data_IF_819868264423
#
_entry.id   IF_819868264423
#
_cell.length_a   1.000
_cell.length_b   1.000
_cell.length_c   1.000
_cell.angle_alpha   90.00
_cell.angle_beta   90.00
_cell.angle_gamma   90.00
#
_symmetry.space_group_name_H-M   'P 1'
#
loop_
_entity.id
_entity.type
_entity.pdbx_description
1 polymer ?
#
# COMPACT_ATOMS: atom_id res chain seq x y z
N UNK A 1 78.13 15.51 -1.39
CA UNK A 1 78.66 16.29 -0.68
C UNK A 1 78.11 17.96 -0.95
N UNK A 2 77.21 18.48 0.28
CA UNK A 2 77.17 19.52 0.04
C UNK A 2 76.09 20.73 -1.10
N UNK A 3 75.42 21.33 -1.35
CA UNK A 3 74.25 22.11 -0.27
C UNK A 3 73.52 23.23 -0.86
N UNK A 4 72.39 23.49 -0.22
CA UNK A 4 71.13 24.05 -0.27
C UNK A 4 70.07 24.51 -1.83
N UNK A 5 69.63 25.43 -2.12
CA UNK A 5 68.81 26.16 -1.19
C UNK A 5 67.07 26.10 -1.82
N UNK A 6 65.95 25.97 -0.32
CA UNK A 6 65.20 27.14 -0.47
C UNK A 6 64.26 28.05 -1.52
N UNK A 7 63.29 27.97 -1.93
CA UNK A 7 62.30 28.64 -2.61
C UNK A 7 61.05 28.85 -2.07
N UNK A 8 60.51 29.17 -1.43
CA UNK A 8 58.85 29.37 -0.53
C UNK A 8 58.25 30.30 -1.82
N UNK A 9 57.07 29.14 -1.55
CA UNK A 9 55.94 30.33 -2.50
C UNK A 9 54.89 29.80 -1.37
N UNK A 10 54.68 30.26 -0.35
CA UNK A 10 53.17 29.84 0.74
C UNK A 10 52.03 30.73 -0.13
N UNK A 11 51.13 29.83 -0.27
CA UNK A 11 49.84 30.96 -0.90
C UNK A 11 48.86 29.63 -0.59
N UNK A 12 47.88 31.26 0.33
CA UNK A 12 46.25 31.09 0.73
C UNK A 12 46.14 31.23 2.24
N UNK A 13 46.05 32.47 2.31
CA UNK A 13 45.06 33.05 3.90
C UNK A 13 43.60 32.62 3.14
N UNK A 14 42.86 32.10 3.67
CA UNK A 14 41.58 32.21 4.56
C UNK A 14 40.42 33.11 4.07
N UNK A 15 39.20 32.85 4.10
CA UNK A 15 38.48 32.08 4.87
C UNK A 15 36.69 31.49 5.04
N UNK A 16 36.52 30.68 5.14
CA UNK A 16 34.72 30.59 5.94
C UNK A 16 33.77 31.21 4.86
N UNK A 17 32.72 30.37 4.23
CA UNK A 17 31.59 30.03 4.32
C UNK A 17 30.84 28.90 4.81
N UNK A 18 29.27 29.05 5.36
CA UNK A 18 28.43 27.79 5.73
C UNK A 18 27.56 28.07 4.92
N UNK A 19 27.20 27.05 4.00
CA UNK A 19 25.75 27.01 3.57
C UNK A 19 25.31 25.62 3.98
N UNK A 20 24.53 25.14 5.15
CA UNK A 20 23.87 23.60 4.86
C UNK A 20 23.11 23.93 3.73
N UNK A 21 23.08 23.17 2.91
CA UNK A 21 22.16 22.30 2.04
C UNK A 21 21.10 21.22 2.64
N UNK A 22 21.00 21.68 3.78
CA UNK A 22 19.26 20.83 4.33
C UNK A 22 18.75 20.84 3.42
N UNK A 23 18.71 19.82 2.21
CA UNK A 23 17.30 19.72 1.12
C UNK A 23 16.60 19.09 2.06
N UNK A 24 15.57 19.85 2.17
CA UNK A 24 14.41 19.24 3.38
C UNK A 24 13.31 18.65 1.78
N UNK A 25 13.38 17.54 1.68
CA UNK A 25 12.08 16.51 0.75
C UNK A 25 11.30 17.59 1.47
N UNK A 26 10.51 18.02 1.11
CA UNK A 26 9.03 18.40 1.83
C UNK A 26 8.17 17.17 1.05
N UNK A 27 7.80 16.00 1.91
CA UNK A 27 7.05 15.12 1.68
C UNK A 27 5.79 15.75 0.89
N UNK A 28 5.39 15.86 0.10
CA UNK A 28 4.28 16.56 -0.08
C UNK A 28 3.25 15.09 0.32
N UNK A 29 2.65 15.36 0.60
CA UNK A 29 0.93 14.16 0.94
C UNK A 29 0.29 14.74 -0.21
N UNK A 30 0.62 13.48 -1.46
CA UNK A 30 0.48 13.18 -2.23
C UNK A 30 -1.60 12.97 -1.88
N UNK A 31 -2.14 13.74 -1.69
CA UNK A 31 -3.54 13.80 -1.98
C UNK A 31 -4.05 13.05 -3.38
N UNK A 32 -4.14 11.69 -3.58
CA UNK A 32 -4.26 11.13 -4.67
C UNK A 32 -5.30 10.78 -5.46
N UNK A 33 -5.74 12.28 -5.58
CA UNK A 33 -6.85 12.59 -6.48
C UNK A 33 -6.60 13.10 -7.74
N UNK A 34 -5.78 12.00 -8.22
CA UNK A 34 -6.03 10.83 -9.78
C UNK A 34 -7.13 10.39 -10.14
N UNK A 35 -7.73 10.55 -11.22
CA UNK A 35 -8.74 9.38 -11.85
C UNK A 35 -7.99 8.17 -11.29
N UNK A 36 -8.20 7.06 -10.84
CA UNK A 36 -8.14 5.94 -10.58
C UNK A 36 -8.63 5.19 -9.72
N UNK A 37 -8.16 3.69 -9.49
CA UNK A 37 -8.83 2.52 -9.14
C UNK A 37 -9.87 2.77 -7.62
N UNK A 38 -11.16 2.78 -8.05
CA UNK A 38 -12.06 3.11 -6.77
C UNK A 38 -12.46 1.47 -6.44
N UNK A 39 -12.77 1.41 -5.36
CA UNK A 39 -13.23 0.25 -4.24
C UNK A 39 -14.38 0.37 -3.89
N UNK A 40 -15.56 -0.53 -3.93
CA UNK A 40 -16.56 -0.44 -2.79
C UNK A 40 -16.48 -2.11 -2.47
N UNK A 41 -16.84 -1.91 -1.09
CA UNK A 41 -17.58 -3.34 -0.50
C UNK A 41 -18.59 -3.32 0.14
N UNK A 42 -19.42 -4.36 0.35
CA UNK A 42 -20.92 -4.88 0.09
C UNK A 42 -20.54 -5.66 1.38
N UNK A 43 -20.31 -5.31 2.93
CA UNK A 43 -20.37 -5.37 3.90
C UNK A 43 -21.52 -6.16 4.87
N UNK A 44 -21.91 -6.93 5.27
CA UNK A 44 -23.15 -7.28 5.76
C UNK A 44 -23.31 -8.21 6.91
N UNK A 45 -24.26 -8.42 7.86
CA UNK A 45 -24.11 -9.31 8.44
C UNK A 45 -23.92 -10.79 8.02
N UNK A 46 -24.02 -11.44 7.31
CA UNK A 46 -23.82 -12.36 6.95
C UNK A 46 -22.29 -13.02 6.80
N UNK A 47 -21.58 -11.98 6.50
CA UNK A 47 -19.92 -12.51 6.88
C UNK A 47 -19.39 -11.80 8.09
N UNK A 48 -20.23 -11.66 8.89
CA UNK A 48 -19.77 -11.45 10.25
C UNK A 48 -19.11 -13.13 10.94
N UNK A 49 -17.51 -13.33 11.41
CA UNK A 49 -17.39 -14.60 11.28
C UNK A 49 -17.30 -15.79 10.62
N UNK A 50 -17.65 -15.41 9.56
CA UNK A 50 -17.88 -16.00 8.30
C UNK A 50 -16.98 -17.04 7.35
N UNK A 51 -17.37 -17.82 6.81
CA UNK A 51 -16.57 -17.84 5.16
C UNK A 51 -16.54 -17.23 4.19
N UNK A 52 -17.40 -16.68 4.15
CA UNK A 52 -18.25 -16.08 2.85
C UNK A 52 -17.39 -14.77 2.84
N UNK A 53 -16.57 -14.24 1.67
CA UNK A 53 -16.21 -13.06 1.62
C UNK A 53 -17.11 -12.15 1.18
N UNK A 54 -17.49 -10.51 1.00
CA UNK A 54 -18.14 -9.98 0.91
C UNK A 54 -18.02 -9.40 -1.19
N UNK A 55 -19.25 -9.14 -1.53
CA UNK A 55 -18.99 -8.77 -2.86
C UNK A 55 -18.09 -7.40 -2.64
N UNK A 56 -17.09 -7.65 -3.85
CA UNK A 56 -16.00 -5.87 -4.10
C UNK A 56 -16.39 -5.85 -5.65
N UNK A 57 -16.74 -4.03 -5.47
CA UNK A 57 -16.69 -3.55 -6.88
C UNK A 57 -15.16 -2.89 -7.01
N UNK A 58 -15.02 -2.79 -7.87
CA UNK A 58 -13.83 -1.71 -8.55
C UNK A 58 -14.27 -1.27 -9.89
N UNK A 59 -13.82 -0.12 -9.65
CA UNK A 59 -13.89 0.79 -10.64
C UNK A 59 -12.35 1.16 -11.54
N UNK A 60 -12.55 1.53 -12.65
CA UNK A 60 -11.46 2.42 -13.03
C UNK A 60 -10.17 1.77 -13.07
N UNK A 61 -9.68 0.05 -13.06
CA UNK A 61 -8.79 -0.39 -13.07
C UNK A 61 -7.89 -0.26 -13.77
N UNK A 62 -6.36 -0.06 -13.36
CA UNK A 62 -5.55 0.38 -14.48
C UNK A 62 -5.82 -1.33 -16.19
N UNK A 63 -5.27 -0.74 -17.37
CA UNK A 63 -5.63 -1.11 -18.60
C UNK A 63 -4.88 -2.69 -18.56
N UNK A 64 -3.98 -2.71 -17.65
CA UNK A 64 -3.17 -3.96 -17.90
C UNK A 64 -3.45 -4.81 -16.81
N UNK A 65 -4.45 -4.94 -15.92
CA UNK A 65 -4.86 -5.40 -14.36
C UNK A 65 -5.05 -6.73 -15.56
N UNK A 66 -4.29 -8.07 -15.01
CA UNK A 66 -5.11 -9.49 -15.28
C UNK A 66 -5.57 -10.24 -14.51
N UNK A 67 -4.95 -9.34 -12.94
CA UNK A 67 -5.94 -9.94 -11.64
C UNK A 67 -6.09 -9.28 -10.74
N UNK A 68 -6.77 -9.16 -9.51
CA UNK A 68 -6.58 -8.49 -8.37
C UNK A 68 -6.37 -9.55 -7.31
N UNK A 69 -5.36 -9.06 -6.49
CA UNK A 69 -5.18 -9.64 -5.48
C UNK A 69 -5.49 -8.75 -4.21
N UNK A 70 -6.39 -10.01 -3.59
CA UNK A 70 -7.10 -9.05 -2.29
C UNK A 70 -6.85 -9.54 -0.96
N UNK A 71 -6.24 -8.99 -0.37
CA UNK A 71 -5.88 -9.22 1.40
C UNK A 71 -7.39 -8.75 2.01
N UNK A 72 -7.41 -9.70 3.00
CA UNK A 72 -8.32 -9.28 4.52
C UNK A 72 -6.93 -9.32 6.03
N UNK A 73 -7.33 -7.88 6.28
CA UNK A 73 -6.00 -7.36 7.31
C UNK A 73 -7.32 -6.80 8.52
N UNK A 74 -6.70 -6.81 9.94
CA UNK A 74 -6.85 -5.92 10.86
C UNK A 74 -6.12 -5.61 11.48
N UNK A 75 -5.72 -4.37 12.07
CA UNK A 75 -5.00 -3.54 12.41
C UNK A 75 -5.17 -3.00 13.91
N UNK A 76 -3.78 -3.69 14.62
CA UNK A 76 -3.94 -3.77 16.03
C UNK A 76 -1.98 -2.62 16.36
N UNK A 77 -1.68 -3.76 17.32
CA UNK A 77 0.19 -3.30 17.47
C UNK A 77 0.64 -3.55 16.34
N UNK A 78 -0.06 -5.11 15.59
CA UNK A 78 0.67 -5.48 14.70
C UNK A 78 -0.42 -5.96 13.85
N UNK A 79 -0.36 -5.98 12.40
CA UNK A 79 -1.26 -6.45 11.65
C UNK A 79 -1.23 -7.85 11.46
N UNK A 80 -2.33 -8.31 12.13
CA UNK A 80 -2.83 -9.53 11.25
C UNK A 80 -3.84 -9.92 10.38
N UNK A 81 -3.24 -10.84 9.49
CA UNK A 81 -3.86 -11.93 8.13
C UNK A 81 -5.23 -12.71 8.27
N UNK A 82 -6.40 -12.30 7.86
CA UNK A 82 -7.52 -13.05 7.86
C UNK A 82 -7.77 -13.57 6.09
N UNK A 83 -6.89 -13.70 5.72
CA UNK A 83 -7.25 -14.51 4.35
C UNK A 83 -7.25 -13.40 2.89
N UNK A 84 -7.96 -13.78 2.18
CA UNK A 84 -8.42 -13.17 1.03
C UNK A 84 -8.62 -14.26 -0.33
N UNK A 85 -7.70 -13.95 -1.37
CA UNK A 85 -8.06 -14.42 -2.64
C UNK A 85 -7.27 -13.47 -4.06
N UNK A 86 -7.03 -13.84 -5.02
CA UNK A 86 -6.82 -13.83 -6.33
C UNK A 86 -7.96 -14.17 -7.50
N UNK A 87 -8.56 -12.92 -7.95
CA UNK A 87 -9.59 -13.00 -8.84
C UNK A 87 -9.63 -12.44 -10.17
N UNK A 88 -9.50 -13.28 -11.48
CA UNK A 88 -8.86 -12.68 -12.67
C UNK A 88 -10.03 -10.99 -12.96
N UNK A 89 -9.53 -10.28 -13.65
CA UNK A 89 -9.99 -9.66 -14.37
C UNK A 89 -10.43 -9.76 -15.69
N UNK A 90 -12.31 -10.15 -15.31
CA UNK A 90 -12.42 -10.36 -16.82
C UNK A 90 -13.44 -9.11 -17.43
N UNK A 91 -12.83 -8.09 -16.82
CA UNK A 91 -13.93 -7.02 -17.18
C UNK A 91 -15.09 -6.26 -16.68
N UNK A 92 -15.52 -7.13 -15.59
CA UNK A 92 -16.63 -6.83 -14.84
C UNK A 92 -16.47 -5.99 -14.07
N UNK A 93 -15.59 -5.36 -13.28
CA UNK A 93 -14.69 -5.12 -12.33
C UNK A 93 -15.47 -5.28 -10.92
N UNK A 94 -16.46 -6.91 -10.95
CA UNK A 94 -17.07 -6.91 -9.91
C UNK A 94 -15.74 -8.90 -9.80
N UNK A 95 -15.81 -8.50 -8.13
CA UNK A 95 -15.87 -9.95 -7.40
C UNK A 95 -17.10 -10.51 -6.22
N UNK A 96 -17.12 -11.88 -6.75
CA UNK A 96 -18.56 -11.69 -6.25
C UNK A 96 -17.84 -12.41 -5.38
N UNK A 97 -19.70 -12.13 -4.25
CA UNK A 97 -19.54 -12.51 -3.04
C UNK A 97 -19.31 -14.03 -2.87
N UNK A 98 -18.72 -14.59 -1.50
CA UNK A 98 -17.66 -16.04 -1.66
C UNK A 98 -16.75 -16.09 -2.12
N UNK A 99 -16.38 -15.45 -3.35
CA UNK A 99 -14.81 -15.73 -4.11
C UNK A 99 -13.71 -15.97 -3.39
N UNK A 100 -13.48 -15.06 -2.11
CA UNK A 100 -12.21 -15.01 -1.64
C UNK A 100 -11.87 -16.29 -1.03
N UNK A 101 -11.40 -17.30 -1.47
CA UNK A 101 -11.16 -18.38 -0.13
C UNK A 101 -10.01 -18.84 0.18
N UNK A 102 -9.47 -18.42 -0.17
CA UNK A 102 -7.79 -18.79 0.39
C UNK A 102 -7.76 -18.10 2.04
N UNK A 103 -7.91 -19.29 2.86
CA UNK A 103 -8.11 -18.84 3.93
C UNK A 103 -8.79 -17.74 5.01
N UNK A 104 -9.49 -17.52 4.03
CA UNK A 104 -10.50 -16.24 3.84
C UNK A 104 -11.51 -16.63 5.55
N UNK A 105 -11.47 -15.59 6.43
CA UNK A 105 -12.25 -15.57 7.88
C UNK A 105 -12.63 -14.41 7.79
N UNK A 106 -13.85 -14.14 7.99
CA UNK A 106 -14.69 -12.89 7.97
C UNK A 106 -14.09 -12.13 9.24
N UNK A 107 -14.21 -10.36 9.25
CA UNK A 107 -13.88 -9.68 10.98
C UNK A 107 -14.79 -10.82 12.11
N UNK A 108 -14.06 -11.04 12.94
CA UNK A 108 -15.11 -11.83 14.19
C UNK A 108 -14.50 -11.16 15.67
N UNK A 109 -14.66 -9.57 15.98
CA UNK A 109 -14.22 -8.96 17.02
C UNK A 109 -14.79 -10.05 18.28
N UNK A 110 -14.07 -10.18 19.53
CA UNK A 110 -15.34 -10.33 20.72
C UNK A 110 -16.37 -9.44 21.02
N UNK A 111 -16.79 -9.64 21.64
CA UNK A 111 -18.58 -9.25 21.76
C UNK A 111 -18.04 -7.78 22.82
N UNK A 112 -18.52 -6.54 22.10
CA UNK A 112 -18.46 -5.48 23.16
C UNK A 112 -16.98 -4.60 22.71
N UNK A 113 -16.08 -5.56 21.74
CA UNK A 113 -14.72 -4.69 21.29
C UNK A 113 -15.19 -4.73 19.86
N UNK A 114 -14.65 -3.48 19.41
CA UNK A 114 -14.67 -2.80 18.11
C UNK A 114 -12.95 -3.12 17.22
N UNK A 115 -12.90 -4.16 16.01
CA UNK A 115 -11.82 -3.74 15.49
C UNK A 115 -11.88 -3.56 14.28
N UNK A 116 -10.30 -2.63 13.96
CA UNK A 116 -10.20 -1.96 12.74
C UNK A 116 -9.70 -3.34 11.55
N UNK A 117 -10.28 -2.66 10.52
CA UNK A 117 -10.19 -4.17 9.19
C UNK A 117 -9.26 -2.77 8.20
N UNK A 118 -8.73 -3.87 7.41
CA UNK A 118 -8.95 -3.49 5.66
C UNK A 118 -8.77 -4.17 4.80
N UNK A 119 -10.17 -4.37 3.74
CA UNK A 119 -9.28 -5.38 2.61
C UNK A 119 -8.13 -4.17 1.75
N UNK A 120 -6.99 -4.76 1.20
CA UNK A 120 -5.99 -4.77 0.49
C UNK A 120 -6.36 -5.19 -0.72
N UNK A 121 -6.45 -4.00 -1.79
CA UNK A 121 -6.88 -4.75 -2.96
C UNK A 121 -5.50 -4.43 -4.23
N UNK A 122 -4.85 -5.16 -5.00
CA UNK A 122 -3.90 -5.15 -5.32
C UNK A 122 -4.30 -5.09 -7.07
N UNK A 123 -4.35 -4.28 -8.29
CA UNK A 123 -4.17 -4.45 -9.54
C UNK A 123 -3.16 -5.03 -9.79
N UNK A 124 -3.05 -6.39 -10.61
CA UNK A 124 -1.69 -6.98 -10.78
C UNK A 124 -1.59 -7.30 -12.39
N UNK A 125 -0.67 -6.81 -13.16
CA UNK A 125 -0.59 -7.37 -14.42
C UNK A 125 0.96 -8.74 -14.87
N UNK A 126 0.39 -9.66 -15.74
CA UNK A 126 1.39 -10.31 -15.84
C UNK A 126 2.83 -10.04 -16.21
N UNK A 127 2.62 -9.26 -16.10
CA UNK A 127 4.29 -8.30 -16.51
C UNK A 127 4.87 -8.46 -15.70
N UNK A 128 4.69 -7.82 -14.50
CA UNK A 128 5.30 -7.35 -13.56
C UNK A 128 4.85 -7.97 -12.04
N UNK A 129 5.81 -8.77 -11.12
CA UNK A 129 5.54 -8.86 -9.48
C UNK A 129 4.85 -7.70 -8.79
N UNK A 130 5.38 -6.40 -9.11
CA UNK A 130 4.42 -5.04 -8.64
C UNK A 130 3.55 -4.86 -8.70
N UNK A 131 2.36 -4.34 -7.69
CA UNK A 131 1.00 -4.26 -8.11
C UNK A 131 0.98 -2.34 -9.43
N UNK A 132 -0.01 -2.41 -10.22
CA UNK A 132 0.03 -1.36 -10.88
C UNK A 132 -0.71 -0.28 -10.44
N UNK A 133 -1.89 -0.81 -9.35
CA UNK A 133 -2.57 0.11 -8.54
C UNK A 133 -2.75 -0.82 -7.03
N UNK A 134 -3.07 -0.09 -6.11
CA UNK A 134 -3.47 -0.62 -4.60
C UNK A 134 -4.16 0.34 -3.88
N UNK A 135 -5.56 -0.16 -3.81
CA UNK A 135 -6.48 0.53 -3.03
C UNK A 135 -6.72 -0.09 -1.66
N UNK A 136 -7.01 0.64 -0.40
CA UNK A 136 -7.10 0.14 1.13
C UNK A 136 -8.57 0.36 1.57
N UNK A 137 -9.47 -0.68 1.41
CA UNK A 137 -11.14 -0.07 1.94
C UNK A 137 -11.10 -0.60 3.67
N UNK A 138 -10.92 0.76 4.31
CA UNK A 138 -11.01 0.21 5.92
C UNK A 138 -11.93 0.36 5.76
N UNK A 139 -12.81 -0.60 7.12
CA UNK A 139 -13.78 -0.20 7.97
C UNK A 139 -13.81 -0.87 9.79
N UNK A 140 -14.64 -1.11 10.05
CA UNK A 140 -14.96 -1.12 11.55
C UNK A 140 -15.78 -2.21 12.15
N UNK A 141 -15.25 -3.33 12.74
CA UNK A 141 -16.23 -4.50 12.97
C UNK A 141 -16.69 -4.71 14.49
N UNK A 142 -17.91 -4.67 15.24
CA UNK A 142 -18.13 -4.64 16.14
C UNK A 142 -18.48 -6.50 16.33
#
# INVERSE_FOLDING_TARGET
>A
MWVKNIRHNIRMLAPLLIVLFLQACAARDADDSTAGMTVSVSLQNVHRCSRISPEIVIADAPRDTDHFDVRLVEYGEEERFFGGGSWPDDGSGVIPEGALTKHYRGPCPPAGKDRKYAFIISAMSKDSVQPTAVRLYHFTQE
#
